data_IF_721819586473
#
_entry.id   IF_721819586473
#
_cell.length_a   1.000
_cell.length_b   1.000
_cell.length_c   1.000
_cell.angle_alpha   90.00
_cell.angle_beta   90.00
_cell.angle_gamma   90.00
#
_symmetry.space_group_name_H-M   'P 1'
#
loop_
_entity.id
_entity.type
_entity.pdbx_description
1 polymer ?
#
# COMPACT_ATOMS: atom_id res chain seq x y z
N UNK A 1 1.85 18.94 -35.82
CA UNK A 1 3.59 18.96 -35.66
C UNK A 1 3.69 19.61 -35.08
N UNK A 2 3.94 21.26 -35.28
CA UNK A 2 5.21 21.58 -34.23
C UNK A 2 4.50 22.06 -32.67
N UNK A 3 2.74 21.83 -32.48
CA UNK A 3 2.75 22.07 -31.05
C UNK A 3 2.21 20.46 -30.71
N UNK A 4 2.40 19.57 -31.47
CA UNK A 4 2.66 17.92 -30.55
C UNK A 4 3.93 18.13 -29.80
N UNK A 5 4.39 18.72 -30.15
CA UNK A 5 6.34 18.47 -30.37
C UNK A 5 6.45 19.17 -28.99
N UNK A 6 5.91 20.11 -28.76
CA UNK A 6 6.42 20.93 -27.71
C UNK A 6 5.34 20.90 -26.66
N UNK A 7 4.30 19.89 -26.89
CA UNK A 7 3.66 18.89 -25.50
C UNK A 7 3.90 18.33 -25.24
N UNK A 8 4.82 17.30 -26.03
CA UNK A 8 5.57 15.77 -25.68
C UNK A 8 6.69 16.45 -25.18
N UNK A 9 7.56 17.71 -25.76
CA UNK A 9 8.49 18.03 -24.81
C UNK A 9 8.33 18.58 -23.52
N UNK A 10 7.10 19.03 -23.24
CA UNK A 10 6.83 19.91 -22.07
C UNK A 10 6.55 18.91 -20.49
N UNK A 11 5.49 17.21 -21.29
CA UNK A 11 5.00 16.61 -20.24
C UNK A 11 6.53 15.48 -20.14
N UNK A 12 7.59 15.77 -21.37
CA UNK A 12 8.44 14.92 -20.70
C UNK A 12 9.65 15.61 -19.93
N UNK A 13 9.69 16.92 -19.46
CA UNK A 13 10.32 18.08 -18.58
C UNK A 13 9.71 17.63 -17.18
N UNK A 14 8.31 17.90 -17.19
CA UNK A 14 7.76 17.50 -15.99
C UNK A 14 8.31 16.15 -15.32
N UNK A 15 8.07 15.04 -16.00
CA UNK A 15 8.13 13.56 -15.60
C UNK A 15 9.86 13.26 -14.74
N UNK A 16 10.53 14.41 -15.58
CA UNK A 16 11.94 13.96 -14.99
C UNK A 16 12.01 15.08 -13.88
N UNK A 17 11.46 16.03 -13.73
CA UNK A 17 11.59 17.00 -12.64
C UNK A 17 10.73 16.02 -11.73
N UNK A 18 9.82 15.85 -11.85
CA UNK A 18 8.83 14.91 -10.34
C UNK A 18 10.03 13.56 -10.13
N UNK A 19 10.86 12.87 -10.90
CA UNK A 19 11.51 11.68 -10.99
C UNK A 19 12.20 12.17 -10.21
N UNK A 20 13.56 13.14 -10.26
CA UNK A 20 14.50 13.92 -9.49
C UNK A 20 13.96 14.74 -8.22
N UNK A 21 13.01 15.11 -8.25
CA UNK A 21 12.06 15.47 -6.81
C UNK A 21 12.00 14.20 -5.88
N UNK A 22 11.38 12.92 -6.50
CA UNK A 22 11.17 12.12 -5.37
C UNK A 22 12.61 11.46 -4.88
N UNK A 23 13.69 11.37 -5.80
CA UNK A 23 14.76 10.71 -5.76
C UNK A 23 15.55 11.43 -5.03
N UNK A 24 15.21 12.85 -4.34
CA UNK A 24 15.66 13.92 -3.34
C UNK A 24 15.47 13.55 -2.13
N UNK A 25 13.66 13.57 -2.32
CA UNK A 25 13.14 13.17 -1.10
C UNK A 25 13.16 11.60 -0.17
N UNK A 26 13.65 10.73 -1.18
CA UNK A 26 13.78 9.68 -0.87
C UNK A 26 15.32 9.71 0.01
N UNK A 27 16.13 10.04 -0.54
CA UNK A 27 17.41 10.20 -0.02
C UNK A 27 17.31 10.88 1.40
N UNK A 28 16.56 11.84 1.68
CA UNK A 28 16.31 12.23 3.10
C UNK A 28 15.29 11.63 4.05
N UNK A 29 14.46 10.62 3.17
CA UNK A 29 14.00 9.89 4.27
C UNK A 29 14.82 8.32 4.54
N UNK A 30 15.50 8.50 3.63
CA UNK A 30 16.54 7.13 3.55
C UNK A 30 17.56 7.42 5.21
N UNK A 31 17.77 8.62 5.33
CA UNK A 31 18.86 9.21 6.38
C UNK A 31 18.28 9.08 7.53
N UNK A 32 16.69 9.59 7.54
CA UNK A 32 15.78 9.92 8.64
C UNK A 32 15.86 8.63 9.10
N UNK A 33 15.32 7.20 8.43
CA UNK A 33 15.05 5.82 8.59
C UNK A 33 16.06 5.03 9.31
N UNK A 34 17.24 5.48 8.72
CA UNK A 34 18.96 4.47 8.92
C UNK A 34 19.21 4.84 10.22
N UNK A 35 18.71 6.14 11.22
CA UNK A 35 19.20 6.31 12.42
C UNK A 35 18.01 5.78 12.95
N UNK A 36 16.73 4.98 12.86
CA UNK A 36 15.70 4.81 13.96
C UNK A 36 16.23 3.24 13.91
N UNK A 37 15.82 3.26 15.42
CA UNK A 37 16.23 2.19 16.44
C UNK A 37 15.10 0.85 15.98
N UNK A 38 13.92 1.45 15.81
CA UNK A 38 12.76 0.66 15.57
C UNK A 38 12.11 1.29 14.05
N UNK A 39 11.38 0.07 13.29
CA UNK A 39 10.58 0.31 12.38
C UNK A 39 9.18 -0.40 12.74
N UNK A 40 8.14 0.75 12.65
CA UNK A 40 6.38 -0.10 12.19
C UNK A 40 6.60 -0.70 11.17
N UNK A 41 5.49 -0.82 10.92
CA UNK A 41 4.60 -1.74 9.46
C UNK A 41 4.71 -1.07 8.77
N UNK A 42 4.66 0.02 8.68
CA UNK A 42 4.57 1.14 7.56
C UNK A 42 5.74 1.50 7.18
N UNK A 43 6.52 1.92 7.88
CA UNK A 43 7.96 2.19 7.70
C UNK A 43 8.64 0.83 7.13
N UNK A 44 8.52 -0.01 7.19
CA UNK A 44 9.30 -1.42 6.59
C UNK A 44 8.53 -1.59 5.53
N UNK A 45 7.30 -1.60 4.98
CA UNK A 45 6.25 -1.89 3.37
C UNK A 45 6.53 -0.40 2.71
N UNK A 46 7.20 0.74 3.02
CA UNK A 46 8.22 2.01 2.41
C UNK A 46 9.54 1.33 2.09
N UNK A 47 10.02 0.88 2.85
CA UNK A 47 11.22 0.34 2.78
C UNK A 47 11.06 -0.71 1.67
N UNK A 48 10.31 -1.47 1.35
CA UNK A 48 9.84 -3.05 0.59
C UNK A 48 9.65 -2.06 -0.78
N UNK A 49 8.66 -1.65 -0.92
CA UNK A 49 7.90 -0.52 -1.88
C UNK A 49 9.12 0.38 -2.86
N UNK A 50 10.57 0.93 -1.98
CA UNK A 50 11.31 2.00 -2.07
C UNK A 50 12.01 0.63 -3.00
N UNK A 51 12.69 0.03 -2.18
CA UNK A 51 13.54 -1.31 -2.87
C UNK A 51 13.45 -2.07 -4.35
N UNK A 52 11.77 -2.27 -3.87
CA UNK A 52 11.31 -2.99 -5.33
C UNK A 52 11.35 -1.82 -6.47
N UNK A 53 11.01 -0.55 -6.05
CA UNK A 53 11.14 0.66 -7.42
C UNK A 53 12.47 0.99 -7.78
N UNK A 54 13.11 0.65 -7.31
CA UNK A 54 14.63 1.40 -7.42
C UNK A 54 16.10 0.41 -7.57
N UNK A 55 16.01 -0.89 -6.39
CA UNK A 55 16.82 -1.62 -6.50
C UNK A 55 18.07 -1.31 -5.87
N UNK A 56 17.61 -0.32 -5.09
CA UNK A 56 18.36 0.02 -3.94
C UNK A 56 19.03 -0.90 -2.78
N UNK A 57 20.21 -1.18 -2.59
CA UNK A 57 20.09 -1.96 -1.21
C UNK A 57 20.31 -1.58 0.28
N UNK A 58 20.07 -0.36 0.24
CA UNK A 58 19.98 0.21 1.57
C UNK A 58 18.73 0.04 1.63
N UNK A 59 17.47 0.21 1.09
CA UNK A 59 16.16 -0.28 1.73
C UNK A 59 15.79 -1.48 2.00
N UNK A 60 16.58 -2.35 1.30
CA UNK A 60 16.56 -3.32 1.25
C UNK A 60 17.46 -4.04 2.53
N UNK A 61 18.10 -4.06 2.99
CA UNK A 61 19.00 -3.74 4.23
C UNK A 61 18.31 -3.37 5.35
N UNK A 62 18.05 -2.12 5.32
CA UNK A 62 17.47 -1.81 6.77
C UNK A 62 15.81 -2.81 7.05
N UNK A 63 14.93 -2.96 5.93
CA UNK A 63 13.95 -3.70 6.40
C UNK A 63 14.46 -4.95 6.86
N UNK A 64 15.32 -5.83 6.22
CA UNK A 64 15.67 -7.09 6.68
C UNK A 64 16.64 -7.50 7.82
N UNK A 65 17.15 -5.97 8.23
CA UNK A 65 17.54 -6.14 9.75
C UNK A 65 16.99 -6.08 10.59
N UNK A 66 15.44 -5.16 10.38
CA UNK A 66 14.35 -4.93 11.59
C UNK A 66 13.94 -6.53 11.66
N UNK A 67 13.80 -7.03 10.89
CA UNK A 67 12.79 -8.33 10.60
C UNK A 67 13.71 -9.31 11.59
N UNK A 68 14.95 -9.59 11.24
CA UNK A 68 15.86 -10.04 11.80
C UNK A 68 16.56 -10.27 13.59
N UNK A 69 15.82 -8.85 13.68
CA UNK A 69 16.37 -7.92 14.98
C UNK A 69 14.95 -8.43 15.88
N UNK A 70 13.89 -9.18 15.19
CA UNK A 70 12.76 -9.81 15.57
C UNK A 70 11.75 -8.80 16.20
N UNK A 71 10.24 -8.41 15.90
CA UNK A 71 9.48 -7.69 16.38
C UNK A 71 9.61 -7.91 18.21
N UNK A 72 9.64 -6.57 18.77
CA UNK A 72 9.11 -6.67 20.55
C UNK A 72 7.62 -7.38 20.42
N UNK A 73 7.29 -8.15 21.38
CA UNK A 73 6.11 -8.22 21.31
C UNK A 73 5.23 -9.28 20.19
N UNK A 74 5.76 -10.20 19.36
CA UNK A 74 5.40 -11.04 18.89
C UNK A 74 4.21 -10.76 17.75
N UNK A 75 4.35 -9.48 17.39
CA UNK A 75 3.77 -8.63 16.30
C UNK A 75 4.67 -8.44 15.29
N UNK A 76 4.96 -9.84 14.94
CA UNK A 76 5.57 -9.72 13.45
C UNK A 76 5.11 -9.23 12.17
N UNK A 77 5.93 -8.53 11.46
CA UNK A 77 5.14 -7.95 10.39
C UNK A 77 4.51 -8.81 9.05
N UNK A 78 3.35 -9.26 8.65
CA UNK A 78 3.29 -10.76 8.10
C UNK A 78 4.03 -9.99 6.57
N UNK A 79 3.88 -8.68 5.89
CA UNK A 79 4.55 -8.81 4.31
C UNK A 79 5.93 -8.44 4.77
N UNK A 80 6.49 -7.94 5.37
CA UNK A 80 8.37 -7.73 5.74
C UNK A 80 8.33 -9.27 6.02
N UNK A 81 7.88 -9.79 6.85
CA UNK A 81 8.26 -11.62 7.29
C UNK A 81 8.42 -11.97 5.40
N UNK A 82 7.51 -12.01 4.92
CA UNK A 82 7.22 -12.72 3.29
C UNK A 82 8.61 -12.16 2.77
N UNK A 83 8.69 -10.73 2.55
CA UNK A 83 9.64 -10.44 2.14
C UNK A 83 11.34 -10.66 2.65
N UNK A 84 11.74 -11.23 3.91
CA UNK A 84 12.58 -11.58 4.04
C UNK A 84 12.96 -13.28 3.90
N UNK A 85 11.91 -13.96 3.95
CA UNK A 85 11.79 -15.20 3.59
C UNK A 85 12.13 -15.12 1.60
N UNK A 86 11.56 -14.45 1.03
CA UNK A 86 11.88 -14.31 -0.70
C UNK A 86 13.49 -13.85 -0.76
N UNK A 87 14.24 -13.14 0.43
CA UNK A 87 15.21 -12.55 -0.10
C UNK A 87 16.34 -13.42 0.82
N UNK A 88 16.02 -14.37 1.75
CA UNK A 88 16.90 -14.92 2.42
C UNK A 88 16.61 -16.88 2.70
N UNK A 89 16.30 -17.51 1.70
CA UNK A 89 15.38 -18.57 1.92
C UNK A 89 16.39 -19.68 2.79
N UNK A 90 17.66 -19.47 3.04
CA UNK A 90 18.40 -20.23 4.04
C UNK A 90 18.04 -20.29 5.74
N UNK A 91 17.56 -18.95 5.79
CA UNK A 91 16.69 -18.70 7.06
C UNK A 91 15.57 -19.02 7.33
N UNK A 92 14.87 -20.12 8.08
CA UNK A 92 13.81 -20.57 8.11
C UNK A 92 12.99 -19.82 9.11
N UNK A 93 11.89 -19.14 8.21
CA UNK A 93 11.13 -18.48 9.57
C UNK A 93 9.62 -18.93 9.01
N UNK A 94 9.00 -20.23 8.52
CA UNK A 94 8.23 -20.68 8.25
C UNK A 94 7.19 -20.48 9.73
N UNK A 95 7.89 -21.16 11.01
CA UNK A 95 6.91 -21.19 11.93
C UNK A 95 6.33 -19.47 12.50
N UNK A 96 6.93 -19.34 12.28
CA UNK A 96 6.71 -17.39 12.41
C UNK A 96 5.48 -17.12 11.33
N UNK A 97 5.84 -17.15 10.10
CA UNK A 97 4.82 -17.03 8.89
C UNK A 97 3.45 -17.78 9.35
N UNK A 98 3.39 -18.75 9.54
CA UNK A 98 2.37 -19.80 9.98
C UNK A 98 2.04 -19.60 11.38
N UNK A 99 2.96 -18.88 11.97
CA UNK A 99 1.82 -18.40 13.17
C UNK A 99 1.25 -16.81 13.49
N UNK A 100 1.85 -16.24 12.14
CA UNK A 100 1.08 -15.03 12.17
C UNK A 100 -0.32 -15.54 10.94
N UNK A 101 0.04 -16.38 10.06
CA UNK A 101 -0.38 -16.79 9.28
C UNK A 101 -2.63 -17.97 10.35
N UNK A 102 -2.09 -17.97 10.94
CA UNK A 102 -2.70 -18.51 12.31
C UNK A 102 -3.82 -17.46 13.36
N UNK A 103 -3.23 -16.31 12.65
CA UNK A 103 -4.64 -15.25 13.81
C UNK A 103 -5.94 -15.07 13.19
N UNK A 104 -6.73 -14.52 13.75
CA UNK A 104 -8.48 -14.39 13.69
C UNK A 104 -8.36 -13.21 12.34
N UNK A 105 -9.16 -13.49 11.66
CA UNK A 105 -9.43 -12.25 10.35
C UNK A 105 -11.06 -11.69 11.02
N UNK A 106 -11.63 -11.73 11.74
CA UNK A 106 -12.81 -11.60 13.08
C UNK A 106 -12.41 -10.35 13.51
N UNK A 107 -13.48 -9.05 13.56
CA UNK A 107 -13.05 -8.04 14.08
C UNK A 107 -11.82 -7.43 13.98
N UNK A 108 -11.27 -7.16 13.45
CA UNK A 108 -9.68 -6.83 12.93
C UNK A 108 -10.52 -5.22 13.14
N UNK A 109 -9.34 -4.75 13.17
CA UNK A 109 -9.26 -2.71 13.33
C UNK A 109 -9.03 -2.61 11.47
N UNK A 110 -9.05 -0.96 10.85
CA UNK A 110 -9.08 -0.69 9.53
C UNK A 110 -7.38 -0.66 10.16
N UNK A 111 -6.62 -0.98 10.89
CA UNK A 111 -5.24 -0.79 11.01
C UNK A 111 -4.80 -2.24 10.97
N UNK A 112 -5.14 -2.71 11.74
CA UNK A 112 -4.88 -4.48 12.00
C UNK A 112 -5.11 -4.92 10.07
N UNK A 113 -6.08 -4.54 10.03
CA UNK A 113 -6.86 -4.74 8.26
C UNK A 113 -5.78 -4.70 7.34
N UNK A 114 -4.86 -3.81 7.45
CA UNK A 114 -3.84 -3.47 6.63
C UNK A 114 -2.56 -4.15 6.95
N UNK A 115 -2.22 -4.51 8.08
CA UNK A 115 -1.19 -5.01 8.49
C UNK A 115 -1.28 -7.08 8.15
N UNK A 116 -2.25 -7.19 8.13
CA UNK A 116 -2.83 -8.70 7.54
C UNK A 116 -3.11 -8.95 6.84
N UNK A 117 -4.59 -8.07 6.29
CA UNK A 117 -5.18 -9.01 4.85
C UNK A 117 -4.18 -9.05 3.76
N UNK A 118 -3.30 -8.00 3.34
CA UNK A 118 -2.43 -8.07 2.15
C UNK A 118 -1.53 -9.19 2.44
N UNK A 119 -0.88 -9.57 3.73
CA UNK A 119 -0.17 -10.42 3.98
C UNK A 119 -1.03 -12.32 3.50
N UNK A 120 -2.18 -12.29 4.20
CA UNK A 120 -2.72 -13.21 3.99
C UNK A 120 -3.14 -13.63 2.63
N UNK A 121 -3.44 -12.80 1.54
CA UNK A 121 -3.37 -12.80 0.34
C UNK A 121 -2.13 -13.45 -0.29
N UNK A 122 -1.11 -12.74 0.09
CA UNK A 122 0.23 -13.21 -0.30
C UNK A 122 0.34 -14.92 -0.13
N UNK A 123 0.14 -14.66 1.50
CA UNK A 123 0.84 -16.44 2.09
C UNK A 123 0.03 -17.19 1.30
N UNK A 124 -1.31 -17.27 0.76
CA UNK A 124 -2.67 -18.03 0.45
C UNK A 124 -1.60 -18.55 -0.73
N UNK A 125 -1.90 -17.38 -1.85
CA UNK A 125 -1.02 -18.01 -3.19
C UNK A 125 0.97 -18.29 -3.14
N UNK A 126 1.61 -18.16 -2.27
CA UNK A 126 2.77 -18.56 -2.25
C UNK A 126 2.86 -19.75 -1.45
N UNK A 127 2.46 -20.10 -0.31
CA UNK A 127 2.86 -21.12 0.73
C UNK A 127 1.46 -21.65 1.01
N UNK A 128 0.12 -21.58 0.81
CA UNK A 128 -0.74 -22.02 1.08
C UNK A 128 -1.78 -22.75 0.11
N UNK A 129 -1.45 -22.84 -1.04
CA UNK A 129 -2.03 -23.47 -2.40
C UNK A 129 -3.50 -22.92 -2.32
N UNK A 130 -3.51 -21.76 -2.36
CA UNK A 130 -5.02 -20.94 -2.30
C UNK A 130 -5.71 -21.22 -1.75
N UNK A 131 -5.80 -22.27 0.10
CA UNK A 131 -7.02 -23.15 0.23
C UNK A 131 -8.12 -22.08 1.16
N UNK A 132 -7.67 -21.00 1.35
CA UNK A 132 -8.85 -20.07 2.11
C UNK A 132 -8.80 -18.55 1.36
N UNK A 133 -8.23 -18.26 0.19
CA UNK A 133 -8.32 -17.23 -0.91
C UNK A 133 -9.86 -16.72 -0.60
N UNK A 134 -11.11 -17.58 -0.54
CA UNK A 134 -12.14 -17.18 -0.25
C UNK A 134 -12.35 -16.34 0.83
N UNK A 135 -11.83 -16.65 1.94
CA UNK A 135 -12.15 -16.39 2.86
C UNK A 135 -11.38 -14.98 3.30
N UNK A 136 -10.19 -14.54 3.14
CA UNK A 136 -9.17 -13.15 2.74
C UNK A 136 -10.47 -11.96 2.03
N UNK A 137 -10.60 -12.72 0.80
CA UNK A 137 -11.70 -11.63 0.02
C UNK A 137 -13.04 -11.36 0.92
N UNK A 138 -13.12 -12.22 1.72
CA UNK A 138 -14.72 -12.35 2.38
C UNK A 138 -14.48 -11.38 3.35
N UNK A 139 -13.12 -11.36 4.14
CA UNK A 139 -12.84 -10.44 5.02
C UNK A 139 -12.84 -8.79 4.79
N UNK A 140 -12.40 -8.55 3.60
CA UNK A 140 -12.68 -7.16 2.94
C UNK A 140 -13.69 -7.10 2.66
N UNK A 141 -14.69 -7.73 2.49
CA UNK A 141 -16.30 -7.58 2.45
C UNK A 141 -16.82 -7.22 3.78
N UNK A 142 -16.34 -8.26 4.78
CA UNK A 142 -17.41 -8.22 5.89
C UNK A 142 -16.61 -6.88 6.40
N UNK A 143 -15.31 -6.22 6.86
CA UNK A 143 -14.84 -5.29 6.76
C UNK A 143 -15.69 -3.86 6.49
N UNK A 144 -16.01 -3.90 5.22
CA UNK A 144 -16.81 -2.95 4.22
C UNK A 144 -17.88 -3.00 4.86
N UNK A 145 -18.45 -3.94 4.90
CA UNK A 145 -20.35 -4.10 5.22
C UNK A 145 -20.92 -3.64 7.07
N UNK A 146 -19.66 -4.07 7.81
CA UNK A 146 -19.65 -3.85 8.71
C UNK A 146 -19.35 -2.41 9.36
N UNK A 147 -18.33 -1.57 8.99
CA UNK A 147 -17.59 -0.54 9.36
C UNK A 147 -18.12 0.83 8.03
N UNK A 148 -18.45 0.79 7.19
CA UNK A 148 -18.97 1.59 6.38
C UNK A 148 -20.07 2.44 6.76
N UNK A 149 -19.76 3.74 6.61
CA UNK A 149 -21.02 4.62 7.03
C UNK A 149 -21.30 5.76 5.54
N UNK A 150 -22.51 4.79 5.00
CA UNK A 150 -23.00 5.66 3.55
C UNK A 150 -23.24 6.48 3.69
N UNK A 151 -23.49 7.60 4.66
CA UNK A 151 -23.91 8.59 4.72
C UNK A 151 -22.43 9.34 4.47
N UNK A 152 -22.12 9.09 5.32
CA UNK A 152 -20.56 9.91 5.62
C UNK A 152 -19.61 9.44 3.94
N UNK A 153 -19.58 8.57 3.55
CA UNK A 153 -18.93 7.43 2.66
C UNK A 153 -17.54 7.32 2.77
N UNK A 154 -17.66 7.23 4.65
CA UNK A 154 -16.31 6.96 5.28
C UNK A 154 -16.51 5.32 6.33
N UNK A 155 -15.12 5.12 6.82
CA UNK A 155 -15.26 3.79 8.09
C UNK A 155 -14.73 4.11 9.09
N UNK A 156 -15.89 3.52 10.12
CA UNK A 156 -15.39 3.42 11.27
C UNK A 156 -14.00 2.73 12.18
N UNK A 157 -13.16 3.14 12.27
CA UNK A 157 -11.61 2.50 12.74
C UNK A 157 -12.12 1.19 13.20
N UNK A 158 -12.65 0.79 14.20
CA UNK A 158 -13.53 -0.37 14.23
C UNK A 158 -14.65 -1.02 15.34
N UNK A 159 -15.46 -1.39 15.52
CA UNK A 159 -16.92 -1.80 15.80
C UNK A 159 -17.14 -0.83 17.05
N UNK A 160 -18.39 0.06 16.75
CA UNK A 160 -18.50 1.14 18.24
C UNK A 160 -17.44 2.32 18.20
N UNK A 161 -16.36 2.87 16.83
CA UNK A 161 -15.56 3.83 16.93
C UNK A 161 -16.35 4.64 16.49
N UNK A 162 -15.81 6.04 16.27
CA UNK A 162 -16.18 6.87 15.14
C UNK A 162 -15.71 7.05 13.69
N UNK A 163 -16.76 7.08 12.79
CA UNK A 163 -16.01 7.54 11.79
C UNK A 163 -15.02 8.28 11.36
N UNK A 164 -14.48 7.98 10.04
CA UNK A 164 -12.79 8.64 9.52
C UNK A 164 -12.63 8.39 8.98
N UNK A 165 -11.96 10.01 8.21
CA UNK A 165 -11.06 9.69 6.62
C UNK A 165 -9.63 8.43 7.03
N UNK A 166 -9.43 8.84 8.05
CA UNK A 166 -7.89 7.74 8.50
C UNK A 166 -8.53 6.17 8.59
N UNK A 167 -9.39 5.64 9.20
CA UNK A 167 -10.09 4.33 8.86
C UNK A 167 -10.29 3.78 7.44
N UNK A 168 -10.47 5.08 6.38
CA UNK A 168 -10.67 4.68 5.09
C UNK A 168 -9.88 4.60 4.70
N UNK A 169 -8.81 5.75 4.63
CA UNK A 169 -7.36 5.53 4.01
C UNK A 169 -6.55 4.14 4.45
N UNK A 170 -6.81 3.88 5.65
CA UNK A 170 -6.15 2.33 6.18
C UNK A 170 -6.64 1.32 4.89
N UNK A 171 -8.33 1.12 5.16
CA UNK A 171 -8.70 0.00 4.11
C UNK A 171 -8.60 0.67 3.01
N UNK A 172 -8.34 1.27 1.97
CA UNK A 172 -7.99 1.34 0.74
C UNK A 172 -6.71 1.46 0.60
N UNK A 173 -5.79 1.14 1.36
CA UNK A 173 -4.37 0.15 1.26
C UNK A 173 -4.37 -0.88 1.20
N UNK A 174 -4.89 -1.54 2.41
CA UNK A 174 -5.70 -2.52 2.80
C UNK A 174 -5.82 -3.63 1.08
N UNK A 175 -6.64 -2.93 0.82
CA UNK A 175 -7.58 -3.21 -0.63
C UNK A 175 -6.86 -3.31 -1.71
N UNK A 176 -5.89 -1.77 -1.78
CA UNK A 176 -4.98 -1.95 -3.22
C UNK A 176 -3.67 -3.24 -2.84
N UNK A 177 -3.18 -3.35 -1.88
CA UNK A 177 -2.11 -4.07 -1.05
C UNK A 177 -2.84 -5.79 -1.31
N UNK A 178 -3.95 -5.99 -1.29
CA UNK A 178 -4.45 -7.46 -0.88
C UNK A 178 -4.68 -7.66 -2.79
N UNK A 179 -5.08 -6.57 -3.70
CA UNK A 179 -5.72 -6.84 -4.72
C UNK A 179 -4.27 -7.16 -5.67
N UNK A 180 -2.80 -6.52 -5.36
CA UNK A 180 -2.10 -6.61 -6.13
C UNK A 180 -1.11 -8.34 -5.57
N UNK A 181 -1.64 -8.92 -4.57
CA UNK A 181 -1.52 -10.19 -4.49
C UNK A 181 -2.45 -11.81 -4.58
N UNK A 182 -3.20 -10.69 -5.47
CA UNK A 182 -4.26 -11.70 -5.46
C UNK A 182 -4.26 -11.84 -7.07
N UNK A 183 -4.08 -13.53 -7.79
CA UNK A 183 -3.70 -13.53 -9.02
C UNK A 183 -5.59 -13.58 -9.66
N UNK A 184 -5.61 -13.24 -10.67
CA UNK A 184 -6.66 -13.08 -11.75
C UNK A 184 -7.21 -14.72 -12.30
N UNK A 185 -6.45 -15.69 -11.62
CA UNK A 185 -7.04 -17.15 -11.88
C UNK A 185 -8.24 -16.99 -11.08
N UNK A 186 -8.55 -16.67 -9.97
CA UNK A 186 -9.72 -16.37 -9.13
C UNK A 186 -10.66 -15.11 -9.14
N UNK A 187 -10.66 -14.63 -10.57
CA UNK A 187 -11.24 -13.28 -10.59
C UNK A 187 -12.19 -12.84 -10.26
N UNK A 188 -12.79 -13.95 -9.36
CA UNK A 188 -14.27 -13.52 -8.50
C UNK A 188 -14.22 -12.86 -6.85
N UNK A 189 -13.04 -13.21 -6.45
CA UNK A 189 -12.56 -12.76 -5.37
C UNK A 189 -12.26 -11.61 -5.92
N UNK A 190 -10.89 -11.27 -6.74
CA UNK A 190 -10.45 -9.99 -6.79
C UNK A 190 -10.89 -9.17 -7.77
N UNK A 191 -12.30 -9.23 -8.16
CA UNK A 191 -13.10 -8.50 -8.87
C UNK A 191 -14.12 -8.23 -7.61
N UNK A 192 -14.74 -8.53 -6.76
CA UNK A 192 -15.11 -8.13 -5.18
C UNK A 192 -14.16 -7.31 -4.41
N UNK A 193 -12.86 -7.36 -4.87
CA UNK A 193 -12.27 -6.64 -3.85
C UNK A 193 -11.89 -4.79 -5.09
N UNK A 194 -11.85 -5.14 -5.96
CA UNK A 194 -11.51 -3.79 -7.07
C UNK A 194 -13.07 -3.17 -6.66
N UNK A 195 -14.44 -4.16 -6.71
CA UNK A 195 -15.55 -3.45 -7.05
C UNK A 195 -15.45 -2.73 -5.53
N UNK A 196 -15.46 -2.69 -4.27
CA UNK A 196 -15.01 -2.48 -3.39
C UNK A 196 -14.12 -0.91 -3.13
N UNK A 197 -13.24 -1.14 -3.69
CA UNK A 197 -12.27 -0.17 -3.72
C UNK A 197 -12.64 0.87 -4.97
N UNK A 198 -12.91 0.57 -5.86
CA UNK A 198 -13.34 1.68 -6.66
C UNK A 198 -14.58 2.62 -5.77
N UNK A 199 -15.91 1.73 -5.50
CA UNK A 199 -16.87 2.38 -4.56
C UNK A 199 -16.46 3.28 -3.54
N UNK A 200 -15.44 2.66 -2.51
CA UNK A 200 -14.93 3.38 -1.18
C UNK A 200 -13.87 4.53 -2.17
N UNK A 201 -13.28 4.56 -2.69
CA UNK A 201 -12.32 5.97 -3.07
C UNK A 201 -13.96 6.63 -3.96
N UNK A 202 -14.46 6.46 -4.77
CA UNK A 202 -15.10 7.52 -5.42
C UNK A 202 -15.81 8.23 -3.96
N UNK A 203 -16.62 7.08 -3.40
CA UNK A 203 -17.00 7.80 -1.98
C UNK A 203 -16.58 9.06 -1.21
N UNK A 204 -15.43 8.66 -1.18
CA UNK A 204 -14.46 9.63 -0.11
C UNK A 204 -14.36 10.52 -0.84
N UNK A 205 -14.23 10.77 -2.23
CA UNK A 205 -13.50 11.86 -3.03
C UNK A 205 -14.13 12.68 -3.15
N UNK A 206 -15.71 11.89 -3.83
CA UNK A 206 -17.23 12.98 -3.39
C UNK A 206 -17.24 13.46 -2.50
N UNK A 207 -17.08 13.24 -1.39
CA UNK A 207 -16.93 14.29 -0.20
C UNK A 207 -15.71 14.82 0.47
N UNK A 208 -14.84 14.78 -0.56
CA UNK A 208 -13.89 15.77 -0.39
C UNK A 208 -12.98 15.29 0.93
N UNK A 209 -13.22 14.46 1.52
CA UNK A 209 -12.55 13.69 2.60
C UNK A 209 -10.86 12.92 2.43
N UNK A 210 -10.51 13.12 0.90
CA UNK A 210 -9.17 12.55 0.61
C UNK A 210 -7.92 13.78 1.18
N UNK A 211 -8.50 14.76 0.95
CA UNK A 211 -7.60 15.77 1.37
C UNK A 211 -6.90 15.76 2.78
N UNK A 212 -7.56 15.05 3.55
CA UNK A 212 -7.31 14.89 5.07
C UNK A 212 -6.25 13.50 5.58
N UNK A 213 -6.68 12.78 4.14
CA UNK A 213 -5.60 11.51 4.31
C UNK A 213 -4.61 11.55 3.05
N UNK A 214 -3.70 12.66 2.65
CA UNK A 214 -3.70 12.51 1.03
C UNK A 214 -2.30 11.46 0.77
N UNK A 215 -1.62 11.19 1.79
CA UNK A 215 -0.64 9.82 1.77
C UNK A 215 -1.22 8.90 1.06
N UNK A 216 -1.77 8.59 2.13
CA UNK A 216 -2.99 7.18 2.08
C UNK A 216 -3.49 6.97 0.71
N UNK A 217 -4.23 8.32 0.73
CA UNK A 217 -5.35 8.40 -0.65
C UNK A 217 -4.19 8.52 -1.87
N UNK A 218 -2.98 9.05 -2.03
CA UNK A 218 -2.17 9.39 -2.84
C UNK A 218 -2.30 8.17 -3.60
N UNK A 219 -0.88 7.31 -2.48
CA UNK A 219 -0.32 5.89 -2.81
C UNK A 219 -1.55 4.96 -3.31
N UNK A 220 -3.04 5.00 -2.93
CA UNK A 220 -3.97 4.07 -3.19
C UNK A 220 -4.16 4.47 -4.69
N UNK A 221 -4.50 5.69 -4.99
CA UNK A 221 -4.31 6.06 -5.95
C UNK A 221 -3.68 5.30 -6.97
N UNK A 222 -2.28 5.47 -6.69
CA UNK A 222 -1.39 5.78 -7.67
C UNK A 222 -1.05 4.47 -7.88
N UNK A 223 -0.99 3.62 -7.10
CA UNK A 223 -0.78 1.91 -6.95
C UNK A 223 -2.14 1.59 -7.98
N UNK A 224 -3.50 1.87 -7.49
CA UNK A 224 -4.77 1.32 -8.37
C UNK A 224 -4.56 1.42 -10.08
N UNK A 225 -3.65 2.92 -10.33
CA UNK A 225 -3.64 3.01 -11.61
C UNK A 225 -2.53 2.12 -11.82
N UNK A 226 -1.36 2.18 -11.29
CA UNK A 226 -0.47 0.96 -11.94
C UNK A 226 -0.96 -0.61 -12.08
N UNK A 227 -2.14 -1.15 -11.18
CA UNK A 227 -2.67 -2.51 -11.23
C UNK A 227 -3.27 -2.35 -12.45
N UNK A 228 -4.04 -1.22 -13.67
CA UNK A 228 -5.12 -0.97 -14.10
C UNK A 228 -6.44 -1.42 -13.53
N UNK A 229 -6.73 -1.18 -12.41
CA UNK A 229 -7.60 -1.29 -11.49
C UNK A 229 -8.91 0.15 -11.86
N UNK A 230 -8.23 1.32 -12.44
CA UNK A 230 -9.13 2.41 -12.04
C UNK A 230 -7.84 3.71 -13.03
N UNK A 231 -8.85 4.10 -14.00
CA UNK A 231 -8.76 5.13 -15.10
C UNK A 231 -7.61 5.94 -15.03
N UNK A 232 -6.20 5.61 -15.54
CA UNK A 232 -5.74 6.83 -15.30
C UNK A 232 -5.75 8.34 -15.67
N UNK A 233 -6.69 8.43 -16.57
CA UNK A 233 -6.99 9.99 -17.31
C UNK A 233 -7.69 10.77 -16.19
N UNK A 234 -8.55 10.12 -15.47
CA UNK A 234 -9.09 10.38 -14.12
C UNK A 234 -8.52 10.70 -13.58
N UNK A 235 -8.21 9.42 -12.84
CA UNK A 235 -7.44 10.09 -11.44
C UNK A 235 -5.72 9.79 -11.42
N UNK A 236 -5.00 10.45 -12.53
CA UNK A 236 -3.67 10.55 -12.14
C UNK A 236 -3.76 12.10 -11.53
N UNK A 237 -4.37 12.98 -12.45
CA UNK A 237 -4.23 14.16 -11.89
C UNK A 237 -4.47 13.94 -9.96
N UNK A 238 -5.21 13.50 -9.86
CA UNK A 238 -6.09 13.48 -8.52
C UNK A 238 -4.64 12.90 -7.72
N UNK A 239 -4.07 11.48 -7.78
CA UNK A 239 -3.04 10.98 -7.11
C UNK A 239 -1.66 11.72 -6.81
N UNK A 240 -1.80 13.01 -8.02
CA UNK A 240 -0.34 12.98 -8.18
C UNK A 240 -0.85 15.44 -7.00
N UNK A 241 -1.68 15.55 -7.19
CA UNK A 241 -2.23 16.71 -6.63
C UNK A 241 -2.16 15.79 -4.58
N UNK A 242 -2.72 15.34 -4.73
CA UNK A 242 -2.72 14.58 -3.41
C UNK A 242 -1.03 14.38 -2.59
N UNK A 243 -0.15 13.60 -3.58
CA UNK A 243 1.13 13.29 -3.23
C UNK A 243 2.24 14.97 -3.52
N UNK A 244 1.80 15.93 -4.28
CA UNK A 244 2.19 17.19 -3.65
C UNK A 244 1.95 17.69 -2.79
N UNK A 245 0.65 17.53 -2.10
CA UNK A 245 0.27 18.23 -1.02
C UNK A 245 0.71 17.45 0.31
N UNK A 246 1.42 16.69 0.41
CA UNK A 246 2.10 15.98 1.76
C UNK A 246 2.39 16.93 2.24
N UNK A 247 2.04 16.74 3.68
CA UNK A 247 1.87 17.66 4.63
C UNK A 247 3.42 17.18 5.42
N UNK A 248 4.49 18.74 5.97
CA UNK A 248 5.22 18.01 6.97
C UNK A 248 4.80 17.40 7.90
N UNK A 249 6.19 16.17 8.49
CA UNK A 249 5.80 15.27 9.22
C UNK A 249 4.66 14.07 8.91
N UNK A 250 4.31 14.05 7.28
CA UNK A 250 4.00 12.58 7.17
C UNK A 250 4.79 11.60 7.76
N UNK A 251 3.47 10.19 7.78
CA UNK A 251 4.68 9.23 7.92
C UNK A 251 5.57 8.81 7.23
N UNK A 252 6.64 8.71 7.51
CA UNK A 252 7.44 8.77 6.34
C UNK A 252 8.03 6.92 5.52
N UNK A 253 6.57 6.03 6.00
CA UNK A 253 6.64 4.99 5.60
C UNK A 253 5.54 4.72 4.07
N UNK A 254 4.74 5.94 4.72
CA UNK A 254 4.33 6.07 3.64
C UNK A 254 4.23 7.41 2.29
N UNK A 255 5.23 7.85 3.16
CA UNK A 255 6.22 9.02 2.05
C UNK A 255 6.61 8.14 1.16
N UNK A 256 7.59 7.18 1.51
CA UNK A 256 8.32 6.37 0.93
C UNK A 256 7.71 5.51 -0.06
N UNK A 257 6.14 4.75 0.39
CA UNK A 257 5.58 4.10 -0.60
C UNK A 257 4.82 4.91 -2.10
N UNK A 258 4.45 6.23 -1.28
CA UNK A 258 3.84 7.15 -2.38
C UNK A 258 4.96 7.35 -3.31
N UNK A 259 6.09 7.77 -3.15
CA UNK A 259 7.37 8.05 -4.01
C UNK A 259 7.61 6.78 -4.91
N UNK A 260 7.63 5.58 -4.36
CA UNK A 260 7.68 4.52 -5.07
C UNK A 260 6.90 3.91 -6.17
N UNK A 261 5.77 4.57 -5.85
CA UNK A 261 4.69 4.71 -7.03
C UNK A 261 4.62 5.33 -8.04
N UNK A 262 5.25 6.62 -7.88
CA UNK A 262 5.54 7.69 -8.64
C UNK A 262 6.70 7.10 -9.51
N UNK A 263 7.53 6.70 -8.81
CA UNK A 263 9.05 6.00 -9.74
C UNK A 263 8.52 4.73 -10.29
N UNK A 264 7.71 4.31 -10.23
CA UNK A 264 7.57 3.09 -10.77
C UNK A 264 6.39 2.98 -12.26
N UNK A 265 5.87 4.39 -11.84
CA UNK A 265 4.83 4.47 -13.27
C UNK A 265 5.17 5.71 -14.15
N UNK A 266 6.88 5.99 -13.54
CA UNK A 266 7.63 6.31 -14.94
C UNK A 266 8.47 5.60 -15.31
N UNK A 267 9.03 4.36 -14.85
CA UNK A 267 9.68 3.56 -15.59
C UNK A 267 8.67 2.60 -16.45
N UNK A 268 7.13 2.46 -16.19
CA UNK A 268 6.10 1.72 -17.15
C UNK A 268 6.07 2.49 -18.47
N UNK A 269 6.85 3.59 -18.88
CA UNK A 269 7.08 4.00 -20.79
C UNK A 269 8.15 3.41 -21.34
N UNK A 270 8.98 2.52 -20.82
CA UNK A 270 10.06 2.06 -21.65
C UNK A 270 9.74 0.56 -22.68
#
# INVERSE_FOLDING_TARGET
MQKEQRIHSCKRLQTVERKFAMENKLAQLEKNMLDMQRMDHVMLMGCIHVCRATGEKAWRDMALEQVRAGVPDGAADGMPLLFAMEEDPAEDRRATIEAFAARPLDGLSMVDAYCVLPFRMAYEFRLNRMAWVSRVAAAFRSLHELLYDEKEALHHASVGAEVSAEATGWFLMALVDGIEQCDQQLYEHWRTMVDIFRYVLRGILRVGKAEEIPGMAAYSILKGIRLGIIDPERYRPVGLKLAESLPQGTHPGIEAMVCAEILMMNDAGR
#
